data_IF_553336377841
#
_entry.id   IF_553336377841
#
_cell.length_a   1.000
_cell.length_b   1.000
_cell.length_c   1.000
_cell.angle_alpha   90.00
_cell.angle_beta   90.00
_cell.angle_gamma   90.00
#
_symmetry.space_group_name_H-M   'P 1'
#
loop_
_entity.id
_entity.type
_entity.pdbx_description
1 polymer ?
#
# COMPACT_ATOMS: atom_id res chain seq x y z
N UNK A 1 -7.11 5.15 -17.87
CA UNK A 1 -5.80 5.33 -17.37
C UNK A 1 -5.85 5.08 -15.64
N UNK A 2 -5.14 3.72 -15.28
CA UNK A 2 -5.48 2.81 -13.96
C UNK A 2 -4.35 2.34 -13.71
N UNK A 3 -3.60 3.85 -13.39
CA UNK A 3 -1.91 3.88 -12.67
C UNK A 3 -1.99 3.58 -10.92
N UNK A 4 -3.26 3.91 -10.51
CA UNK A 4 -2.94 4.04 -8.75
C UNK A 4 -4.34 2.72 -8.67
N UNK A 5 -3.73 2.15 -7.68
CA UNK A 5 -4.42 1.21 -6.88
C UNK A 5 -4.07 1.41 -5.19
N UNK A 6 -5.39 2.09 -4.11
CA UNK A 6 -5.60 1.66 -3.24
C UNK A 6 -5.70 0.42 -2.45
N UNK A 7 -5.21 -0.47 -1.47
CA UNK A 7 -6.01 -1.84 -0.82
C UNK A 7 -5.82 -1.31 0.56
N UNK A 8 -6.79 -1.84 0.94
CA UNK A 8 -6.83 -2.12 2.78
C UNK A 8 -6.39 -3.48 2.78
N UNK A 9 -5.17 -3.48 3.69
CA UNK A 9 -4.50 -4.74 3.83
C UNK A 9 -5.12 -5.98 5.03
N UNK A 10 -5.45 -6.86 5.01
CA UNK A 10 -6.51 -7.62 5.74
C UNK A 10 -6.07 -7.46 7.58
N UNK A 11 -4.35 -7.42 7.50
CA UNK A 11 -4.11 -7.64 8.87
C UNK A 11 -2.61 -6.82 8.73
N UNK A 12 -2.49 -6.33 10.05
CA UNK A 12 -1.52 -5.44 10.35
C UNK A 12 -1.28 -4.21 9.93
N UNK A 13 -0.42 -3.39 10.19
CA UNK A 13 0.05 -1.95 10.17
C UNK A 13 0.49 -1.81 8.70
N UNK A 14 0.10 -0.29 8.03
CA UNK A 14 0.50 -0.24 6.41
C UNK A 14 2.21 -0.27 6.65
N UNK A 15 3.00 0.38 7.43
CA UNK A 15 4.58 0.15 7.50
C UNK A 15 5.00 -0.84 7.30
N UNK A 16 4.42 -2.04 8.09
CA UNK A 16 4.78 -3.36 8.31
C UNK A 16 4.78 -4.14 6.51
N UNK A 17 3.50 -3.46 5.98
CA UNK A 17 3.60 -3.76 4.75
C UNK A 17 4.72 -3.32 3.82
N UNK A 18 4.92 -2.08 3.46
CA UNK A 18 5.95 -0.93 3.12
C UNK A 18 7.04 -1.68 3.05
N UNK A 19 7.82 -2.37 4.71
CA UNK A 19 8.89 -2.15 5.03
C UNK A 19 9.13 -3.86 4.66
N UNK A 20 7.98 -4.93 4.24
CA UNK A 20 8.10 -6.35 3.81
C UNK A 20 8.34 -6.13 2.42
N UNK A 21 7.52 -5.61 1.55
CA UNK A 21 7.43 -5.17 0.23
C UNK A 21 8.75 -4.40 -0.49
N UNK A 22 9.50 -3.76 0.31
CA UNK A 22 10.81 -3.04 0.19
C UNK A 22 11.51 -3.81 -0.15
N UNK A 23 11.90 -4.74 1.11
CA UNK A 23 12.62 -5.87 1.31
C UNK A 23 12.89 -7.07 -0.02
N UNK A 24 11.48 -7.05 -0.86
CA UNK A 24 11.00 -7.85 -1.97
C UNK A 24 11.60 -7.08 -3.36
N UNK A 25 11.84 -6.09 -2.94
CA UNK A 25 12.63 -5.09 -4.27
C UNK A 25 11.26 -4.44 -4.88
N UNK A 26 10.15 -4.52 -4.02
CA UNK A 26 8.81 -3.35 -4.57
C UNK A 26 8.81 -1.99 -3.22
N UNK A 27 8.91 -1.19 -4.05
CA UNK A 27 8.56 0.18 -3.90
C UNK A 27 7.13 0.25 -3.38
N UNK A 28 6.29 0.59 -2.31
CA UNK A 28 5.34 1.28 -2.27
C UNK A 28 5.37 2.42 -0.98
N UNK A 29 3.70 3.09 -1.20
CA UNK A 29 3.19 4.12 -0.69
C UNK A 29 2.52 3.48 0.65
N UNK A 30 2.05 4.31 1.89
CA UNK A 30 0.61 4.18 2.26
C UNK A 30 -0.18 5.86 2.12
N UNK A 31 -1.00 5.23 2.21
CA UNK A 31 -2.50 6.43 2.01
C UNK A 31 -2.40 7.37 0.80
N UNK A 32 -2.11 9.22 1.16
CA UNK A 32 -2.48 9.92 0.07
C UNK A 32 -0.71 9.98 0.21
N UNK A 33 -0.12 9.94 -1.00
CA UNK A 33 1.10 10.76 -0.89
C UNK A 33 2.08 11.16 -0.08
N UNK A 34 1.54 12.45 0.51
CA UNK A 34 2.18 12.92 1.62
C UNK A 34 1.32 13.07 3.12
N UNK A 35 2.23 11.84 3.77
CA UNK A 35 1.78 12.01 5.20
C UNK A 35 3.45 12.02 5.87
N UNK A 36 3.83 13.57 5.36
CA UNK A 36 4.68 13.88 6.21
C UNK A 36 4.25 14.60 7.46
N UNK A 37 4.42 14.01 8.40
CA UNK A 37 4.26 14.76 9.93
C UNK A 37 3.42 14.91 10.60
N UNK A 38 2.07 13.99 9.94
CA UNK A 38 1.05 13.71 10.64
C UNK A 38 0.90 12.50 11.52
N UNK A 39 1.06 12.19 12.73
CA UNK A 39 0.45 10.75 13.37
C UNK A 39 -1.03 10.43 12.94
N UNK A 40 -1.56 9.95 12.05
CA UNK A 40 -2.60 9.97 12.14
C UNK A 40 -3.23 9.03 10.55
N UNK A 41 -3.91 8.31 11.03
CA UNK A 41 -5.21 7.69 9.02
C UNK A 41 -4.67 9.26 8.57
N UNK A 42 -4.67 9.01 7.17
CA UNK A 42 -4.96 9.86 5.99
C UNK A 42 -6.18 10.54 6.16
N UNK A 43 -6.15 11.66 6.14
CA UNK A 43 -7.38 12.80 6.03
C UNK A 43 -8.01 12.55 4.66
N UNK A 44 -7.66 12.08 3.59
CA UNK A 44 -8.17 11.61 2.60
C UNK A 44 -8.87 10.83 2.85
N UNK A 45 -8.78 9.59 3.79
CA UNK A 45 -9.50 8.29 3.77
C UNK A 45 -10.53 8.65 4.61
N UNK A 46 -10.21 9.64 5.82
CA UNK A 46 -11.42 9.88 6.79
C UNK A 46 -12.31 10.35 5.95
N UNK A 47 -11.94 11.32 4.75
CA UNK A 47 -12.95 11.95 4.27
C UNK A 47 -13.76 10.90 3.33
N UNK A 48 -13.19 10.25 2.91
CA UNK A 48 -13.76 8.82 2.13
C UNK A 48 -14.91 7.86 3.09
N UNK A 49 -15.09 8.51 4.44
CA UNK A 49 -15.56 7.65 5.61
C UNK A 49 -14.92 5.99 5.48
N UNK A 50 -13.89 6.04 5.24
CA UNK A 50 -12.78 4.93 5.35
C UNK A 50 -12.60 4.60 7.07
N UNK A 51 -12.92 3.36 7.44
CA UNK A 51 -13.17 2.79 9.54
C UNK A 51 -11.40 3.37 10.05
N UNK A 52 -11.42 4.00 10.92
CA UNK A 52 -10.36 4.36 10.79
C UNK A 52 -9.23 3.06 11.22
N UNK A 53 -9.47 1.96 11.57
CA UNK A 53 -8.88 0.57 11.61
C UNK A 53 -8.36 -0.16 10.01
N UNK A 54 -9.35 0.02 9.31
CA UNK A 54 -8.64 0.09 7.79
C UNK A 54 -8.03 1.06 7.20
N UNK A 55 -8.13 2.17 7.66
CA UNK A 55 -7.27 3.35 7.19
C UNK A 55 -6.07 3.10 7.12
N UNK A 56 -5.29 2.74 8.42
CA UNK A 56 -4.24 2.08 9.01
C UNK A 56 -2.95 1.49 8.42
N UNK A 57 -4.20 0.48 7.36
CA UNK A 57 -3.91 -0.66 6.81
C UNK A 57 -3.57 -0.40 5.25
N UNK A 58 -4.03 0.65 4.92
CA UNK A 58 -4.05 1.04 3.69
C UNK A 58 -2.60 0.87 2.83
N UNK A 59 -2.84 0.73 1.68
CA UNK A 59 -1.37 0.58 0.78
C UNK A 59 -1.54 1.18 -0.50
N UNK A 60 -0.92 1.89 -0.90
CA UNK A 60 -1.07 2.56 -2.32
C UNK A 60 0.33 1.94 -3.35
N UNK A 61 -0.38 1.64 -4.33
CA UNK A 61 0.55 1.14 -5.87
C UNK A 61 0.51 1.85 -6.53
N UNK A 62 1.35 2.93 -7.21
CA UNK A 62 1.37 3.46 -8.49
C UNK A 62 2.04 2.96 -9.47
N UNK A 63 1.63 3.09 -10.91
CA UNK A 63 2.34 2.42 -11.86
C UNK A 63 3.09 4.03 -12.91
N UNK A 64 4.15 3.89 -13.54
CA UNK A 64 4.56 4.50 -14.33
C UNK A 64 4.78 3.73 -16.02
N UNK A 65 5.01 4.80 -16.91
CA UNK A 65 5.31 4.02 -18.28
C UNK A 65 6.21 2.98 -18.68
N UNK A 66 6.73 2.40 -17.81
CA UNK A 66 7.71 1.26 -17.94
C UNK A 66 6.95 0.41 -17.40
N UNK A 67 5.58 0.13 -16.19
CA UNK A 67 5.81 -0.96 -15.30
C UNK A 67 5.15 -1.89 -16.56
N UNK A 68 5.13 -2.57 -16.34
CA UNK A 68 4.77 -4.29 -17.34
C UNK A 68 3.69 -4.76 -16.56
N UNK A 69 3.04 -5.92 -17.22
CA UNK A 69 1.79 -6.63 -16.75
C UNK A 69 2.80 -7.72 -15.80
N UNK A 70 4.15 -8.12 -16.20
CA UNK A 70 4.98 -9.06 -15.47
C UNK A 70 5.01 -8.58 -14.03
N UNK A 71 5.68 -6.87 -13.81
CA UNK A 71 5.71 -6.34 -12.50
C UNK A 71 4.50 -6.54 -12.02
N UNK A 72 3.21 -6.18 -12.25
CA UNK A 72 1.87 -6.24 -11.53
C UNK A 72 2.01 -7.74 -10.75
N UNK A 73 2.04 -9.16 -11.83
CA UNK A 73 2.09 -10.12 -10.86
C UNK A 73 3.02 -10.28 -10.29
N UNK A 74 4.29 -10.06 -10.14
CA UNK A 74 5.77 -10.05 -9.55
C UNK A 74 5.32 -9.70 -8.08
N UNK A 75 4.56 -8.26 -7.81
CA UNK A 75 4.15 -7.50 -7.03
C UNK A 75 2.82 -8.50 -6.11
N UNK A 76 2.09 -9.22 -7.00
CA UNK A 76 1.12 -9.32 -6.47
C UNK A 76 1.28 -10.99 -5.68
N UNK A 77 2.51 -11.55 -6.12
CA UNK A 77 3.51 -13.09 -5.44
C UNK A 77 3.92 -12.40 -4.20
N UNK A 78 4.83 -10.83 -4.43
CA UNK A 78 5.57 -10.83 -3.39
C UNK A 78 4.52 -10.51 -2.20
N UNK A 79 3.07 -9.82 -2.38
CA UNK A 79 2.12 -9.29 -1.57
C UNK A 79 1.52 -10.83 -0.64
N UNK A 80 1.31 -12.06 -1.57
CA UNK A 80 1.11 -13.46 -0.99
C UNK A 80 2.18 -13.86 0.17
N UNK A 81 3.08 -13.32 -0.37
CA UNK A 81 4.35 -13.76 0.54
C UNK A 81 4.55 -13.20 1.90
N UNK A 82 4.35 -11.87 1.54
CA UNK A 82 4.60 -10.68 2.76
C UNK A 82 3.43 -11.22 3.88
N UNK A 83 2.25 -11.61 3.06
CA UNK A 83 1.01 -11.88 4.09
C UNK A 83 0.78 -12.64 5.28
N UNK A 84 2.02 -14.18 4.68
CA UNK A 84 2.26 -15.28 5.70
C UNK A 84 3.81 -14.40 7.10
N UNK A 85 4.09 -13.22 7.00
CA UNK A 85 4.91 -12.62 7.54
C UNK A 85 4.97 -11.58 8.68
N UNK A 86 2.98 -11.17 8.26
CA UNK A 86 2.52 -10.08 8.78
C UNK A 86 1.72 -10.37 10.15
#
# INVERSE_FOLDING_TARGET
>A
MWNTVSLAMPRGENHRWVARLDRRGFQVSTGSACATGTDGPSHVLAAMRVPPDEARRVVRVSAGWETSREDWLALAEAMGAAAREI
#
